data_IF_970278580202
#
_entry.id   IF_970278580202
#
_cell.length_a   1.000
_cell.length_b   1.000
_cell.length_c   1.000
_cell.angle_alpha   90.00
_cell.angle_beta   90.00
_cell.angle_gamma   90.00
#
_symmetry.space_group_name_H-M   'P 1'
#
loop_
_entity.id
_entity.type
_entity.pdbx_description
1 polymer ?
#
# COMPACT_ATOMS: atom_id res chain seq x y z
N UNK A 1 14.52 18.24 22.27
CA UNK A 1 14.75 16.95 21.67
C UNK A 1 13.99 15.68 21.70
N UNK A 2 12.78 15.28 22.98
CA UNK A 2 11.98 14.14 22.19
C UNK A 2 11.14 14.60 21.59
N UNK A 3 10.09 15.33 21.43
CA UNK A 3 9.14 15.03 20.76
C UNK A 3 9.72 15.42 19.69
N UNK A 4 10.83 15.97 18.79
CA UNK A 4 11.23 15.23 17.52
C UNK A 4 11.87 13.90 17.01
N UNK A 5 12.09 13.21 18.29
CA UNK A 5 12.12 11.79 18.01
C UNK A 5 10.92 11.16 17.90
N UNK A 6 10.18 11.83 18.94
CA UNK A 6 8.53 11.23 18.43
C UNK A 6 8.20 11.46 17.31
N UNK A 7 7.93 12.37 16.33
CA UNK A 7 7.37 12.64 15.34
C UNK A 7 8.42 11.83 14.21
N UNK A 8 9.58 11.25 14.31
CA UNK A 8 10.13 10.27 13.91
C UNK A 8 10.04 9.26 13.74
N UNK A 9 9.83 8.86 15.20
CA UNK A 9 8.96 7.53 15.43
C UNK A 9 7.81 7.28 15.38
N UNK A 10 6.49 8.24 15.14
CA UNK A 10 5.12 8.20 14.87
C UNK A 10 5.17 8.39 12.92
N UNK A 11 5.98 8.42 12.41
CA UNK A 11 6.29 8.42 11.31
C UNK A 11 6.90 7.14 10.73
N UNK A 12 7.87 6.64 11.06
CA UNK A 12 8.23 5.24 11.04
C UNK A 12 7.21 4.37 11.03
N UNK A 13 6.84 4.79 12.57
CA UNK A 13 5.45 3.94 12.81
C UNK A 13 4.21 3.48 11.36
N UNK A 14 3.90 4.65 11.45
CA UNK A 14 2.95 4.86 10.37
C UNK A 14 3.25 3.78 8.95
N UNK A 15 4.16 4.83 8.36
CA UNK A 15 4.69 3.77 7.09
C UNK A 15 5.18 2.30 7.56
N UNK A 16 5.49 2.03 8.29
CA UNK A 16 6.39 0.59 8.78
C UNK A 16 4.92 -0.38 8.90
N UNK A 17 3.42 0.08 9.47
CA UNK A 17 2.45 -0.39 10.16
C UNK A 17 1.52 -0.56 8.89
N UNK A 18 1.47 0.29 7.66
CA UNK A 18 1.02 0.37 6.23
C UNK A 18 1.31 -1.28 5.62
N UNK A 19 2.83 -0.89 5.25
CA UNK A 19 3.41 -1.58 4.65
C UNK A 19 3.06 -2.69 4.96
N UNK A 20 2.98 -3.14 6.66
CA UNK A 20 2.95 -4.82 6.96
C UNK A 20 1.86 -5.26 7.10
N UNK A 21 1.04 -4.34 7.06
CA UNK A 21 -0.41 -4.95 7.44
C UNK A 21 -1.23 -5.33 5.63
N UNK A 22 -0.57 -4.37 4.60
CA UNK A 22 -0.48 -4.29 3.72
C UNK A 22 0.02 -5.91 2.80
N UNK A 23 0.53 -6.27 2.94
CA UNK A 23 2.16 -7.53 2.92
C UNK A 23 1.24 -8.74 3.96
N UNK A 24 0.14 -7.98 4.64
CA UNK A 24 0.09 -9.31 5.54
C UNK A 24 -1.39 -9.65 4.74
N UNK A 25 -1.95 -8.81 4.22
CA UNK A 25 -3.05 -8.78 3.36
C UNK A 25 -3.19 -9.69 1.91
N UNK A 26 -1.69 -9.24 1.53
CA UNK A 26 -1.97 -10.10 0.06
C UNK A 26 -1.19 -11.12 0.48
N UNK A 27 -0.07 -10.97 1.24
CA UNK A 27 -0.29 -12.94 1.67
C UNK A 27 -1.14 -13.46 1.38
N UNK A 28 -2.04 -13.22 2.99
CA UNK A 28 -3.15 -13.94 2.66
C UNK A 28 -4.53 -14.07 1.44
N UNK A 29 -4.33 -13.37 0.48
CA UNK A 29 -5.02 -13.64 -0.26
C UNK A 29 -4.47 -14.44 -1.54
N UNK A 30 -2.77 -14.55 -1.37
CA UNK A 30 -1.84 -15.30 -2.18
C UNK A 30 -1.74 -16.49 -2.00
N UNK A 31 -2.02 -17.00 -0.49
CA UNK A 31 -2.82 -18.36 -0.13
C UNK A 31 -3.95 -18.67 0.49
N UNK A 32 -4.73 -17.99 -0.23
CA UNK A 32 -6.52 -18.48 -0.54
C UNK A 32 -6.21 -19.89 -1.32
N UNK A 33 -6.16 -19.44 -2.55
CA UNK A 33 -5.62 -20.47 -3.46
C UNK A 33 -6.65 -20.71 -4.39
N UNK A 34 -7.54 -19.13 -5.14
CA UNK A 34 -7.90 -18.94 -6.05
C UNK A 34 -7.19 -18.67 -7.19
N UNK A 35 -8.34 -19.27 -8.14
CA UNK A 35 -7.89 -19.05 -9.27
C UNK A 35 -8.06 -17.34 -10.31
N UNK A 36 -6.83 -16.99 -11.24
CA UNK A 36 -7.12 -16.27 -11.59
C UNK A 36 -8.42 -15.08 -11.80
N UNK A 37 -9.29 -15.80 -12.23
CA UNK A 37 -10.31 -15.44 -12.99
C UNK A 37 -11.69 -15.15 -11.90
N UNK A 38 -11.23 -15.41 -10.66
CA UNK A 38 -11.62 -15.56 -9.14
C UNK A 38 -11.24 -14.94 -8.63
N UNK A 39 -10.62 -13.47 -8.64
CA UNK A 39 -9.51 -12.84 -8.02
C UNK A 39 -10.15 -10.92 -8.67
N UNK A 40 -10.50 -10.74 -7.80
CA UNK A 40 -10.64 -8.83 -7.79
C UNK A 40 -9.85 -8.15 -8.94
N UNK A 41 -10.05 -7.17 -10.01
CA UNK A 41 -9.41 -6.51 -10.80
C UNK A 41 -8.14 -6.01 -10.69
N UNK A 42 -8.03 -5.53 -8.77
CA UNK A 42 -6.61 -4.96 -8.56
C UNK A 42 -5.72 -6.17 -7.93
N UNK A 43 -6.31 -7.28 -7.69
CA UNK A 43 -5.19 -8.87 -6.87
C UNK A 43 -5.38 -9.47 -8.51
N UNK A 44 -6.13 -9.48 -9.85
CA UNK A 44 -5.83 -10.13 -10.88
C UNK A 44 -4.28 -9.22 -11.49
N UNK A 45 -4.41 -7.79 -11.76
CA UNK A 45 -3.30 -6.82 -12.23
C UNK A 45 -2.20 -7.55 -11.08
N UNK A 46 -2.19 -7.38 -10.07
CA UNK A 46 -0.70 -7.86 -9.02
C UNK A 46 -0.64 -8.87 -9.30
N UNK A 47 -1.23 -9.92 -9.45
CA UNK A 47 -0.80 -11.25 -10.06
C UNK A 47 -0.33 -11.51 -11.54
N UNK A 48 -0.49 -10.81 -12.43
CA UNK A 48 -0.07 -10.52 -13.80
C UNK A 48 1.33 -9.86 -13.86
N UNK A 49 1.22 -8.78 -12.68
CA UNK A 49 2.16 -7.40 -13.05
C UNK A 49 3.61 -8.08 -13.71
N UNK A 50 4.19 -9.21 -13.42
CA UNK A 50 5.60 -9.05 -14.49
C UNK A 50 5.26 -9.45 -15.90
N UNK A 51 4.25 -10.34 -16.02
CA UNK A 51 3.63 -10.98 -17.37
C UNK A 51 3.58 -9.20 -18.06
N UNK A 52 2.75 -8.34 -17.44
CA UNK A 52 2.30 -7.54 -17.86
C UNK A 52 3.20 -6.00 -17.73
N UNK A 53 4.28 -6.22 -17.12
CA UNK A 53 6.07 -5.61 -17.15
C UNK A 53 6.34 -5.95 -18.21
N UNK A 54 6.79 -7.37 -18.34
CA UNK A 54 7.89 -8.04 -19.12
C UNK A 54 7.20 -7.90 -20.90
N UNK A 55 5.91 -7.82 -21.10
CA UNK A 55 5.29 -7.81 -22.49
C UNK A 55 5.47 -5.94 -22.84
N UNK A 56 5.38 -5.37 -22.02
CA UNK A 56 5.18 -3.94 -21.78
C UNK A 56 7.19 -2.97 -22.17
N UNK A 57 8.13 -3.81 -21.53
CA UNK A 57 9.52 -3.68 -21.73
C UNK A 57 9.69 -3.90 -23.19
N UNK A 58 9.32 -5.16 -23.53
CA UNK A 58 9.50 -5.97 -25.24
C UNK A 58 8.64 -5.59 -26.22
N UNK A 59 9.59 -5.70 -27.37
CA UNK A 59 9.16 -5.57 -28.69
C UNK A 59 9.01 -7.06 -29.56
N UNK A 60 9.43 -7.92 -28.35
CA UNK A 60 9.00 -9.31 -29.20
C UNK A 60 8.06 -9.62 -29.18
N UNK A 61 7.20 -10.38 -30.14
CA UNK A 61 5.46 -10.78 -30.66
C UNK A 61 5.46 -11.51 -29.29
N UNK A 62 6.61 -12.49 -29.46
CA UNK A 62 6.02 -14.01 -28.94
C UNK A 62 5.81 -13.30 -27.21
N UNK A 63 6.21 -12.32 -26.47
CA UNK A 63 5.79 -12.14 -24.91
C UNK A 63 4.51 -11.38 -25.00
N UNK A 64 4.13 -10.75 -26.01
CA UNK A 64 2.64 -10.31 -26.34
C UNK A 64 1.71 -11.27 -26.55
N UNK A 65 2.11 -11.91 -27.32
CA UNK A 65 1.12 -13.71 -27.45
C UNK A 65 1.58 -14.22 -26.16
N UNK A 66 1.90 -14.61 -25.23
CA UNK A 66 2.50 -15.24 -24.14
C UNK A 66 1.33 -14.81 -22.97
N UNK A 67 1.46 -12.80 -23.15
CA UNK A 67 0.25 -12.55 -22.24
C UNK A 67 -0.96 -12.85 -22.58
N UNK A 68 -1.17 -12.36 -23.97
CA UNK A 68 -2.61 -12.82 -24.44
C UNK A 68 -3.32 -14.61 -24.54
N UNK A 69 -2.60 -15.80 -24.18
CA UNK A 69 -2.62 -16.83 -23.87
C UNK A 69 -2.90 -16.75 -22.73
N UNK A 70 -2.25 -16.28 -21.43
CA UNK A 70 -2.76 -16.31 -20.34
C UNK A 70 -3.96 -15.51 -19.97
N UNK A 71 -4.19 -14.50 -20.51
CA UNK A 71 -5.63 -13.95 -20.69
C UNK A 71 -6.75 -14.16 -21.16
N UNK A 72 -6.78 -15.61 -22.21
CA UNK A 72 -7.97 -15.67 -23.12
C UNK A 72 -8.46 -17.42 -22.26
N UNK A 73 -7.18 -18.02 -21.89
CA UNK A 73 -6.40 -19.72 -21.75
C UNK A 73 -6.76 -20.04 -20.25
N UNK A 74 -5.87 -19.18 -19.53
CA UNK A 74 -5.41 -19.43 -17.97
C UNK A 74 -5.75 -18.84 -17.25
N UNK A 75 -6.85 -18.24 -17.22
CA UNK A 75 -7.24 -17.68 -16.37
C UNK A 75 -8.09 -18.85 -14.92
N UNK A 76 -7.86 -20.20 -15.59
CA UNK A 76 -9.20 -21.41 -14.79
C UNK A 76 -7.89 -22.02 -13.59
N UNK A 77 -6.41 -21.14 -13.79
CA UNK A 77 -5.66 -22.04 -13.03
C UNK A 77 -4.98 -21.09 -11.64
N UNK A 78 -4.38 -21.74 -11.03
CA UNK A 78 -4.73 -21.19 -9.02
C UNK A 78 -3.79 -20.22 -9.33
N UNK A 79 -4.10 -18.87 -9.27
CA UNK A 79 -3.22 -17.53 -9.05
C UNK A 79 -2.44 -17.51 -8.07
N UNK A 80 -0.85 -17.34 -8.78
CA UNK A 80 0.32 -16.96 -7.95
C UNK A 80 0.62 -15.51 -7.83
N UNK A 81 0.74 -15.08 -7.01
CA UNK A 81 1.00 -13.81 -6.23
C UNK A 81 2.49 -13.57 -5.98
N UNK A 82 3.04 -12.85 -5.95
CA UNK A 82 4.27 -12.77 -5.55
C UNK A 82 4.06 -11.42 -4.42
N UNK A 83 3.76 -11.83 -3.01
CA UNK A 83 3.40 -11.28 -1.91
C UNK A 83 4.12 -10.53 -1.33
N UNK A 84 6.12 -10.87 -1.18
CA UNK A 84 6.95 -10.76 -0.33
C UNK A 84 7.25 -9.13 -0.55
N UNK A 85 7.34 -8.85 -2.18
CA UNK A 85 7.98 -7.28 -2.73
C UNK A 85 6.11 -7.38 -3.34
N UNK A 86 5.49 -7.60 -2.77
CA UNK A 86 4.07 -6.77 -3.62
C UNK A 86 3.98 -5.13 -2.57
N UNK A 87 4.27 -4.99 -1.88
CA UNK A 87 4.21 -3.07 -1.37
C UNK A 87 5.08 -2.44 -1.29
N UNK A 88 5.57 -1.08 -1.98
CA UNK A 88 6.59 -0.58 -2.00
C UNK A 88 6.16 0.86 -1.38
N UNK A 89 6.24 1.48 -0.13
CA UNK A 89 6.05 2.56 0.30
C UNK A 89 7.07 3.80 -0.20
N UNK A 90 7.55 3.33 -1.07
CA UNK A 90 9.07 4.99 -1.90
C UNK A 90 9.85 5.03 -0.74
N UNK A 91 10.55 4.34 0.44
CA UNK A 91 11.25 5.09 1.04
C UNK A 91 10.44 5.60 1.72
N UNK A 92 9.08 6.53 1.33
CA UNK A 92 8.64 7.97 1.86
C UNK A 92 7.20 7.48 1.69
N UNK A 93 6.10 7.12 2.80
CA UNK A 93 4.72 7.29 2.50
C UNK A 93 4.25 7.93 3.02
N UNK A 94 4.07 9.38 1.64
CA UNK A 94 3.06 10.26 1.15
C UNK A 94 1.27 9.98 0.98
N UNK A 95 0.97 10.53 0.75
CA UNK A 95 -0.76 10.86 0.19
C UNK A 95 -0.76 9.45 -1.02
N UNK A 96 0.29 10.09 -1.92
CA UNK A 96 0.27 9.35 -3.23
C UNK A 96 0.91 8.29 -3.21
N UNK A 97 1.55 8.08 -2.69
CA UNK A 97 2.41 6.30 -2.42
C UNK A 97 0.95 5.63 -1.83
N UNK A 98 0.54 6.10 -0.88
CA UNK A 98 -0.81 5.59 -0.11
C UNK A 98 -1.78 5.23 -0.73
N UNK A 99 -2.19 5.99 -1.92
CA UNK A 99 -3.44 6.11 -2.57
C UNK A 99 -3.39 4.64 -4.06
N UNK A 100 -1.83 4.70 -4.09
CA UNK A 100 -1.07 3.43 -4.88
C UNK A 100 -1.61 2.13 -4.27
N UNK A 101 -1.03 2.20 -2.83
CA UNK A 101 -1.42 0.71 -2.12
C UNK A 101 -2.63 0.47 -2.14
N UNK A 102 -3.54 1.16 -1.38
CA UNK A 102 -5.12 1.76 -1.30
C UNK A 102 -5.42 0.76 -2.76
N UNK A 103 -5.33 1.22 -4.02
CA UNK A 103 -5.41 0.79 -5.02
C UNK A 103 -5.32 -0.92 -5.36
N UNK A 104 -3.81 -0.90 -5.42
CA UNK A 104 -3.63 -2.42 -4.95
C UNK A 104 -4.57 -3.52 -4.32
N UNK A 105 -4.60 -2.79 -2.92
CA UNK A 105 -5.65 -3.77 -2.50
C UNK A 105 -6.94 -3.59 -2.44
N UNK A 106 -7.03 -2.67 -3.07
CA UNK A 106 -8.89 -2.92 -3.54
C UNK A 106 -9.42 -1.86 -2.44
N UNK A 107 -8.73 -0.94 -1.66
CA UNK A 107 -9.41 -0.32 -0.59
C UNK A 107 -9.32 1.41 -0.97
N UNK A 108 -11.21 1.74 -0.40
CA UNK A 108 -11.09 3.45 -1.06
C UNK A 108 -10.49 3.79 -0.17
N UNK A 109 -9.73 5.10 -1.46
CA UNK A 109 -8.94 6.04 -1.31
C UNK A 109 -9.20 7.80 -0.15
N UNK A 110 -10.38 8.27 -0.61
CA UNK A 110 -10.95 9.19 -0.45
C UNK A 110 -10.77 9.69 0.72
N UNK A 111 -11.00 8.83 2.13
CA UNK A 111 -10.99 9.28 3.34
C UNK A 111 -9.79 9.47 4.00
N UNK A 112 -8.65 8.71 3.34
CA UNK A 112 -6.93 8.66 3.35
C UNK A 112 -6.43 10.27 2.90
N UNK A 113 -7.13 10.61 1.36
CA UNK A 113 -6.71 11.32 1.23
C UNK A 113 -7.06 13.06 1.16
N UNK A 114 -8.13 13.19 2.16
CA UNK A 114 -8.86 14.20 3.15
C UNK A 114 -7.44 14.61 4.01
N UNK A 115 -7.26 13.93 4.46
CA UNK A 115 -5.50 13.98 5.41
C UNK A 115 -4.48 14.15 4.34
N UNK A 116 -4.42 13.89 2.92
CA UNK A 116 -3.52 14.39 2.79
C UNK A 116 -2.14 15.51 2.99
N UNK A 117 -2.58 16.45 3.41
CA UNK A 117 -1.89 17.85 4.13
C UNK A 117 -1.18 17.36 5.00
N UNK A 118 -1.87 16.28 6.28
CA UNK A 118 -1.66 15.66 7.43
C UNK A 118 -0.16 14.68 7.43
N UNK A 119 -0.66 14.20 6.18
CA UNK A 119 0.52 13.01 5.68
C UNK A 119 1.46 13.95 5.04
N UNK A 120 1.63 14.86 4.31
CA UNK A 120 2.60 14.76 3.40
C UNK A 120 3.83 16.07 4.36
N UNK A 121 2.87 17.20 4.59
CA UNK A 121 3.10 18.37 5.38
C UNK A 121 3.30 17.96 6.40
N UNK A 122 2.71 17.51 7.59
CA UNK A 122 2.50 17.60 9.00
C UNK A 122 3.74 16.72 9.30
N UNK A 123 3.30 15.55 8.58
CA UNK A 123 4.53 14.04 9.14
C UNK A 123 5.58 13.80 8.33
N UNK A 124 5.32 13.99 7.32
CA UNK A 124 6.54 13.45 6.39
C UNK A 124 7.60 14.55 6.12
N UNK A 125 6.93 15.90 5.58
CA UNK A 125 8.03 16.68 5.29
C UNK A 125 8.51 17.15 7.08
N UNK A 126 7.79 16.85 8.11
CA UNK A 126 8.47 17.55 9.51
C UNK A 126 9.44 16.65 9.66
N UNK A 127 9.35 15.16 9.76
CA UNK A 127 10.14 13.64 9.80
C UNK A 127 11.31 14.18 9.04
N UNK A 128 11.08 14.64 7.50
CA UNK A 128 12.85 15.20 6.84
C UNK A 128 13.24 16.20 7.21
N UNK A 129 12.77 17.13 7.92
CA UNK A 129 13.34 18.50 8.79
C UNK A 129 14.02 17.57 9.59
N UNK A 130 13.67 17.05 10.49
CA UNK A 130 14.29 16.92 11.56
C UNK A 130 15.20 15.47 11.17
N UNK A 131 15.15 14.81 10.81
CA UNK A 131 16.21 13.91 9.74
C UNK A 131 17.44 14.38 9.79
N UNK A 132 17.07 15.40 8.69
CA UNK A 132 18.32 16.50 8.19
C UNK A 132 18.86 17.49 9.34
N UNK A 133 18.03 17.76 10.63
CA UNK A 133 19.16 18.38 11.35
C UNK A 133 18.59 20.17 11.21
N UNK A 134 17.31 19.57 10.74
CA UNK A 134 16.74 21.27 10.67
C UNK A 134 16.41 21.82 11.43
N UNK A 135 15.57 22.90 12.28
CA UNK A 135 14.94 23.55 13.02
C UNK A 135 13.96 23.50 12.94
N UNK A 136 12.67 22.17 13.75
CA UNK A 136 11.28 22.10 13.42
C UNK A 136 11.09 22.52 14.89
N UNK A 137 10.61 23.78 15.25
CA UNK A 137 9.73 23.97 16.35
C UNK A 137 7.98 23.40 16.54
N UNK A 138 8.19 22.18 17.21
CA UNK A 138 6.76 21.12 17.79
C UNK A 138 7.05 21.50 18.96
N UNK A 139 5.93 22.25 18.91
CA UNK A 139 5.47 22.31 20.90
C UNK A 139 4.32 20.75 21.17
N UNK A 140 4.07 20.78 22.64
CA UNK A 140 3.43 19.36 22.72
C UNK A 140 2.03 19.13 22.53
N UNK A 141 1.09 20.21 22.13
CA UNK A 141 -0.34 20.35 21.70
C UNK A 141 0.08 19.84 20.19
N UNK A 142 1.17 20.29 19.45
CA UNK A 142 1.29 20.16 18.08
C UNK A 142 1.65 18.61 17.72
N UNK A 143 2.44 18.03 18.98
CA UNK A 143 2.55 17.02 18.74
C UNK A 143 1.82 15.87 18.76
N UNK A 144 0.62 15.91 20.24
CA UNK A 144 -0.30 15.52 20.61
C UNK A 144 -1.75 15.14 19.27
N UNK A 145 -1.77 16.67 18.87
CA UNK A 145 -2.97 16.35 17.70
C UNK A 145 -2.67 15.41 16.50
N UNK A 146 -1.19 15.67 16.27
CA UNK A 146 -0.58 14.76 14.95
C UNK A 146 -0.22 13.00 15.36
N UNK A 147 -0.18 13.19 16.75
CA UNK A 147 -0.25 11.58 17.21
C UNK A 147 -1.77 11.22 16.99
N UNK A 148 -2.97 11.55 17.88
CA UNK A 148 -4.11 11.15 17.32
C UNK A 148 -4.30 11.10 15.96
N UNK A 149 -4.22 11.89 15.39
CA UNK A 149 -4.62 11.95 13.75
C UNK A 149 -3.89 10.31 13.09
N UNK A 150 -2.59 10.25 13.59
CA UNK A 150 -1.83 9.53 12.78
C UNK A 150 -2.46 7.55 13.26
N UNK A 151 -2.43 7.77 14.75
CA UNK A 151 -2.82 6.59 15.57
C UNK A 151 -4.52 6.24 14.64
N UNK A 152 -5.76 7.46 14.78
CA UNK A 152 -6.57 7.15 13.90
C UNK A 152 -6.17 6.81 12.79
N UNK A 153 -5.67 7.08 11.84
CA UNK A 153 -5.24 6.60 10.34
C UNK A 153 -5.16 5.32 10.40
N UNK A 154 -3.75 4.99 11.63
CA UNK A 154 -3.60 3.40 11.45
C UNK A 154 -4.97 2.54 11.98
N UNK A 155 -5.52 2.73 12.92
CA UNK A 155 -6.97 2.31 13.28
C UNK A 155 -7.68 2.28 12.01
N UNK A 156 -8.12 3.10 11.33
CA UNK A 156 -9.25 3.13 10.20
C UNK A 156 -8.34 2.55 9.37
N UNK A 157 -7.00 2.17 8.59
CA UNK A 157 -5.86 1.46 7.81
C UNK A 157 -6.20 0.00 8.25
N UNK A 158 -6.40 0.02 9.65
CA UNK A 158 -6.15 -2.12 10.32
C UNK A 158 -7.53 -1.98 9.95
N UNK A 159 -8.26 -1.59 10.42
CA UNK A 159 -10.00 -1.63 10.00
C UNK A 159 -10.59 -2.37 8.40
N UNK A 160 -9.96 -1.40 7.67
CA UNK A 160 -10.08 -1.64 6.28
C UNK A 160 -9.46 -2.58 5.35
N UNK A 161 -8.50 -2.92 5.87
CA UNK A 161 -7.49 -3.97 5.89
C UNK A 161 -8.27 -5.52 5.96
N UNK A 162 -8.74 -4.97 7.54
CA UNK A 162 -9.43 -6.08 7.85
C UNK A 162 -11.02 -6.66 7.53
N UNK A 163 -11.80 -5.84 7.21
CA UNK A 163 -12.88 -5.68 6.82
C UNK A 163 -12.57 -6.15 4.94
N UNK A 164 -11.83 -5.55 4.19
CA UNK A 164 -11.15 -6.38 3.09
C UNK A 164 -11.13 -7.97 2.87
N UNK A 165 -10.52 -8.31 3.85
CA UNK A 165 -10.18 -9.40 4.25
C UNK A 165 -11.33 -10.99 4.78
N UNK A 166 -12.15 -10.43 5.63
CA UNK A 166 -13.68 -10.66 6.29
C UNK A 166 -14.68 -10.99 4.89
N UNK A 167 -14.90 -9.75 4.72
CA UNK A 167 -15.98 -9.59 3.08
C UNK A 167 -15.43 -10.23 1.83
N UNK A 168 -14.56 -10.78 2.00
CA UNK A 168 -13.70 -11.00 0.52
C UNK A 168 -13.82 -10.08 -0.66
N UNK A 169 -13.45 -8.78 0.05
CA UNK A 169 -13.43 -8.16 -1.64
C UNK A 169 -12.51 -8.26 -2.36
N UNK A 170 -10.96 -9.52 -2.51
CA UNK A 170 -10.53 -9.52 -3.39
C UNK A 170 -10.90 -10.74 -4.65
N UNK A 171 -11.82 -10.78 -4.02
CA UNK A 171 -13.08 -12.26 -4.86
C UNK A 171 -14.38 -11.48 -5.82
N UNK A 172 -14.04 -11.92 -6.87
CA UNK A 172 -15.29 -11.67 -8.34
C UNK A 172 -16.21 -11.97 -7.65
#
# INVERSE_FOLDING_TARGET
>A
MLLRAGVCLLYAHWEGFVRTASIGYVSYVAHSGLRYRDLSHNFLAMALRQNIMEAGRSNLPTLHIGLTTKLMSELSERARINWENSINTRSNLNSEALKEILAQLGIEASPYLLKGALLDQRLLASRNQIAHGGQSEIDLGDYRELQDEVILLADTFNNDVQNAAATRMFRK
#
